data_IF_284019332342
#
_entry.id   IF_284019332342
#
_cell.length_a   1.000
_cell.length_b   1.000
_cell.length_c   1.000
_cell.angle_alpha   90.00
_cell.angle_beta   90.00
_cell.angle_gamma   90.00
#
_symmetry.space_group_name_H-M   'P 1'
#
loop_
_entity.id
_entity.type
_entity.pdbx_description
1 polymer ?
#
# COMPACT_ATOMS: atom_id res chain seq x y z
N UNK A 1 15.09 48.43 -3.59
CA UNK A 1 14.21 48.11 -4.81
C UNK A 1 14.58 47.27 -5.86
N UNK A 2 13.69 46.10 -6.20
CA UNK A 2 12.65 45.27 -5.41
C UNK A 2 12.90 44.00 -5.98
N UNK A 3 11.99 43.29 -4.55
CA UNK A 3 12.02 41.90 -4.58
C UNK A 3 11.31 41.98 -5.41
N UNK A 4 11.13 41.41 -7.07
CA UNK A 4 10.17 40.39 -7.62
C UNK A 4 10.05 38.71 -7.19
N UNK A 5 9.09 38.73 -6.44
CA UNK A 5 8.65 37.15 -6.08
C UNK A 5 8.21 36.44 -6.98
N UNK A 6 8.96 35.91 -7.89
CA UNK A 6 8.65 35.27 -9.07
C UNK A 6 8.13 34.10 -9.27
N UNK A 7 6.74 33.89 -7.90
CA UNK A 7 5.93 33.02 -7.72
C UNK A 7 4.71 33.47 -8.55
N UNK A 8 4.49 33.04 -9.67
CA UNK A 8 3.28 33.31 -10.16
C UNK A 8 2.99 32.75 -12.23
N UNK A 9 2.56 31.83 -12.13
CA UNK A 9 2.86 31.11 -13.45
C UNK A 9 4.08 30.43 -13.45
N UNK A 10 4.46 29.25 -13.59
CA UNK A 10 5.31 28.22 -14.39
C UNK A 10 5.27 28.68 -15.62
N UNK A 11 6.33 29.39 -16.51
CA UNK A 11 6.55 29.14 -17.58
C UNK A 11 6.74 27.66 -18.42
N UNK A 12 6.07 27.03 -19.08
CA UNK A 12 5.96 26.06 -19.97
C UNK A 12 7.72 25.91 -20.24
N UNK A 13 8.33 25.64 -19.43
CA UNK A 13 9.59 25.45 -20.66
C UNK A 13 9.80 23.81 -21.35
N UNK A 14 9.59 24.18 -22.44
CA UNK A 14 9.45 22.69 -23.66
C UNK A 14 10.47 21.58 -23.15
N UNK A 15 10.89 20.19 -23.58
CA UNK A 15 11.24 19.76 -23.56
C UNK A 15 13.09 20.20 -24.25
N UNK A 16 14.43 19.62 -24.05
CA UNK A 16 15.37 19.97 -24.86
C UNK A 16 14.82 19.22 -26.30
N UNK A 17 15.44 20.35 -27.54
CA UNK A 17 15.38 19.12 -29.02
C UNK A 17 17.12 18.34 -29.13
N UNK A 18 16.44 17.49 -29.99
CA UNK A 18 17.85 16.45 -29.83
C UNK A 18 19.05 16.93 -30.02
N UNK A 19 19.45 18.16 -30.43
CA UNK A 19 20.46 18.81 -31.00
C UNK A 19 20.98 19.30 -29.90
N UNK A 20 20.25 20.05 -29.13
CA UNK A 20 20.56 20.63 -27.98
C UNK A 20 20.73 19.33 -26.58
N UNK A 21 20.03 18.21 -26.71
CA UNK A 21 20.31 17.50 -25.89
C UNK A 21 21.72 16.67 -26.06
N UNK A 22 22.20 16.11 -27.50
CA UNK A 22 23.66 15.30 -28.01
C UNK A 22 24.59 16.71 -27.64
N UNK A 23 24.31 17.68 -27.16
CA UNK A 23 25.22 18.69 -26.78
C UNK A 23 25.67 18.83 -25.72
N UNK A 24 24.27 18.63 -24.70
CA UNK A 24 24.52 17.87 -23.00
C UNK A 24 25.35 16.70 -23.23
N UNK A 25 24.90 15.87 -23.91
CA UNK A 25 25.67 14.56 -23.22
C UNK A 25 27.21 14.21 -24.06
N UNK A 26 27.59 15.20 -25.24
CA UNK A 26 28.92 15.16 -25.30
C UNK A 26 29.74 15.96 -24.97
N UNK A 27 29.59 16.46 -23.58
CA UNK A 27 30.08 17.81 -22.52
C UNK A 27 30.34 18.96 -23.48
N UNK A 28 30.08 19.04 -24.68
CA UNK A 28 30.48 20.13 -25.85
C UNK A 28 29.80 21.54 -25.30
N UNK A 29 29.45 21.32 -23.81
CA UNK A 29 28.84 22.78 -23.39
C UNK A 29 29.67 23.08 -21.90
N UNK A 30 30.54 24.84 -22.00
CA UNK A 30 31.43 24.99 -21.34
C UNK A 30 31.09 25.06 -19.80
N UNK A 31 29.64 25.30 -19.37
CA UNK A 31 29.12 25.19 -18.56
C UNK A 31 28.77 23.90 -17.98
N UNK A 32 29.15 23.01 -16.81
CA UNK A 32 28.93 22.00 -16.16
C UNK A 32 27.34 21.95 -15.90
N UNK A 33 26.70 20.82 -16.62
CA UNK A 33 25.61 20.71 -16.43
C UNK A 33 25.17 19.47 -15.03
N UNK A 34 24.38 20.78 -14.21
CA UNK A 34 23.99 19.98 -12.84
C UNK A 34 23.26 18.85 -12.61
N UNK A 35 23.71 17.53 -11.83
CA UNK A 35 22.71 16.62 -11.97
C UNK A 35 21.07 16.51 -11.91
N UNK A 36 21.17 17.49 -11.12
CA UNK A 36 19.68 18.23 -10.99
C UNK A 36 18.99 18.66 -12.43
N UNK A 37 19.97 19.28 -13.20
CA UNK A 37 19.16 19.80 -14.44
C UNK A 37 19.05 18.78 -15.39
N UNK A 38 19.86 17.74 -15.35
CA UNK A 38 19.59 16.07 -16.08
C UNK A 38 18.27 16.06 -15.69
N UNK A 39 18.64 15.82 -14.30
CA UNK A 39 17.28 14.92 -14.13
C UNK A 39 15.71 15.48 -13.99
N UNK A 40 16.11 16.90 -14.19
CA UNK A 40 14.62 17.44 -15.14
C UNK A 40 14.42 16.96 -16.05
N UNK A 41 15.29 17.42 -16.85
CA UNK A 41 14.91 17.34 -18.10
C UNK A 41 14.66 15.81 -18.31
N UNK A 42 15.37 15.03 -17.98
CA UNK A 42 14.71 13.05 -18.01
C UNK A 42 13.05 13.36 -17.76
N UNK A 43 12.76 14.16 -16.96
CA UNK A 43 11.12 14.39 -16.37
C UNK A 43 10.45 14.88 -17.98
N UNK A 44 10.80 15.76 -17.97
CA UNK A 44 10.37 16.38 -19.45
C UNK A 44 10.15 15.13 -20.71
N UNK A 45 11.18 14.87 -21.06
CA UNK A 45 11.43 13.49 -21.83
C UNK A 45 10.58 12.58 -21.46
N UNK A 46 10.39 11.79 -20.80
CA UNK A 46 9.75 10.88 -20.51
C UNK A 46 8.52 11.62 -20.41
N UNK A 47 7.63 12.59 -19.62
CA UNK A 47 6.52 13.34 -19.95
C UNK A 47 6.10 13.37 -21.39
N UNK A 48 7.16 13.50 -22.34
CA UNK A 48 6.45 14.16 -23.91
C UNK A 48 6.13 13.03 -24.59
N UNK A 49 7.27 11.93 -24.19
CA UNK A 49 7.12 10.22 -24.38
C UNK A 49 6.02 9.89 -24.16
N UNK A 50 5.44 10.05 -23.39
CA UNK A 50 4.28 9.58 -22.64
C UNK A 50 3.02 10.07 -23.71
N UNK A 51 2.76 11.43 -23.71
CA UNK A 51 2.40 12.00 -24.28
C UNK A 51 2.09 11.55 -26.31
N UNK A 52 3.43 11.46 -26.53
CA UNK A 52 3.22 10.69 -27.88
C UNK A 52 3.19 9.31 -27.47
N UNK A 53 3.20 8.46 -26.98
CA UNK A 53 2.45 7.20 -27.14
C UNK A 53 0.74 7.28 -26.95
N UNK A 54 0.30 8.12 -26.38
CA UNK A 54 -1.05 8.69 -26.40
C UNK A 54 -1.59 8.99 -27.81
N UNK A 55 -0.79 9.53 -27.99
CA UNK A 55 -1.47 10.55 -29.70
C UNK A 55 -1.19 9.11 -30.72
N UNK A 56 -0.12 8.69 -30.31
CA UNK A 56 0.16 7.57 -31.60
C UNK A 56 -0.84 6.45 -31.54
N UNK A 57 -1.15 5.80 -30.14
CA UNK A 57 -2.67 5.40 -29.65
C UNK A 57 -3.70 5.51 -30.15
N UNK A 58 -4.09 6.64 -29.81
CA UNK A 58 -5.18 7.35 -30.60
C UNK A 58 -5.45 7.44 -32.46
N UNK A 59 -3.99 7.74 -33.20
CA UNK A 59 -4.16 7.50 -34.62
C UNK A 59 -4.33 6.67 -35.09
N UNK A 60 -4.19 5.11 -34.07
CA UNK A 60 -4.08 3.64 -34.95
C UNK A 60 -5.50 3.45 -34.68
N UNK A 61 -6.31 3.97 -33.50
CA UNK A 61 -7.57 3.67 -33.31
C UNK A 61 -8.08 3.90 -34.51
N UNK A 62 -7.59 5.39 -35.27
CA UNK A 62 -7.75 5.87 -36.63
C UNK A 62 -7.92 5.49 -37.63
N UNK A 63 -7.32 4.32 -37.36
CA UNK A 63 -6.43 4.23 -38.85
C UNK A 63 -5.45 4.92 -39.76
N UNK A 64 -4.98 6.51 -38.96
CA UNK A 64 -3.78 6.99 -39.72
C UNK A 64 -2.59 6.89 -39.15
N UNK A 65 -1.75 6.64 -39.90
CA UNK A 65 -0.11 6.70 -40.35
C UNK A 65 0.39 7.48 -39.37
N UNK A 66 1.10 6.70 -38.13
CA UNK A 66 1.94 7.09 -37.72
C UNK A 66 3.20 7.07 -37.92
N UNK A 67 4.33 7.08 -39.19
CA UNK A 67 5.50 6.84 -39.02
C UNK A 67 6.28 7.99 -38.55
N UNK A 68 5.76 8.93 -38.70
CA UNK A 68 6.23 10.65 -38.53
C UNK A 68 6.69 10.36 -36.15
N UNK A 69 5.56 10.19 -35.90
CA UNK A 69 5.39 10.09 -34.63
C UNK A 69 6.40 9.13 -34.25
N UNK A 70 6.20 7.72 -34.58
CA UNK A 70 7.07 6.80 -34.20
C UNK A 70 8.23 6.82 -33.96
N UNK A 71 8.29 7.86 -35.35
CA UNK A 71 10.89 8.20 -35.09
C UNK A 71 11.10 9.20 -34.57
N UNK A 72 10.03 10.28 -34.12
CA UNK A 72 10.13 11.19 -32.43
C UNK A 72 10.02 10.66 -31.97
N UNK A 73 9.44 9.26 -31.47
CA UNK A 73 9.07 8.69 -30.08
C UNK A 73 10.39 7.87 -29.78
N UNK A 74 10.92 7.33 -31.09
CA UNK A 74 12.45 6.30 -31.26
C UNK A 74 13.51 7.58 -30.64
N UNK A 75 13.96 8.63 -31.27
CA UNK A 75 14.31 9.60 -30.76
C UNK A 75 14.73 10.49 -29.53
N UNK A 76 13.16 10.18 -28.79
CA UNK A 76 13.13 11.15 -26.81
C UNK A 76 13.28 10.06 -26.62
N UNK A 77 13.09 8.36 -26.79
CA UNK A 77 13.73 7.10 -26.51
C UNK A 77 15.38 7.18 -26.03
N UNK A 78 15.91 7.50 -27.18
CA UNK A 78 17.51 7.83 -27.41
C UNK A 78 17.90 8.55 -26.50
N UNK A 79 17.62 9.69 -26.53
CA UNK A 79 17.62 10.97 -25.70
C UNK A 79 17.56 10.74 -24.14
N UNK A 80 16.12 10.27 -23.69
CA UNK A 80 15.94 9.21 -22.13
C UNK A 80 17.23 8.52 -21.77
N UNK A 81 17.77 7.68 -22.84
CA UNK A 81 18.87 6.36 -22.35
C UNK A 81 20.47 7.19 -22.54
N UNK A 82 20.11 8.48 -23.46
CA UNK A 82 21.52 9.26 -22.54
C UNK A 82 21.60 9.47 -22.17
N UNK A 83 20.31 10.69 -21.00
CA UNK A 83 20.30 11.27 -20.03
C UNK A 83 20.30 10.35 -18.50
N UNK A 84 19.89 9.02 -18.60
CA UNK A 84 19.98 7.83 -17.53
C UNK A 84 21.20 7.90 -17.60
N UNK A 85 21.85 7.55 -18.97
CA UNK A 85 23.49 6.75 -19.03
C UNK A 85 24.49 8.33 -17.81
N UNK A 86 23.82 9.10 -18.09
CA UNK A 86 24.60 10.59 -17.69
C UNK A 86 24.24 10.76 -16.19
N UNK A 87 23.35 10.22 -15.64
CA UNK A 87 22.98 10.19 -14.13
C UNK A 87 23.46 9.55 -13.55
N UNK A 88 23.43 8.07 -14.24
CA UNK A 88 24.42 7.15 -14.13
C UNK A 88 25.95 7.46 -13.54
N UNK A 89 26.68 8.31 -14.43
CA UNK A 89 27.81 8.86 -14.56
C UNK A 89 28.46 9.55 -13.39
N UNK A 90 27.38 10.24 -12.82
CA UNK A 90 27.10 11.28 -11.94
C UNK A 90 27.29 10.70 -11.00
N UNK A 91 26.44 9.57 -10.15
CA UNK A 91 26.53 8.62 -9.34
C UNK A 91 28.08 7.54 -9.23
N UNK A 92 28.54 7.32 -10.64
CA UNK A 92 29.27 6.05 -10.74
C UNK A 92 30.65 7.44 -10.52
N UNK A 93 30.84 8.32 -10.56
CA UNK A 93 31.42 9.68 -9.92
C UNK A 93 32.04 9.91 -9.16
N UNK A 94 30.29 9.72 -8.27
CA UNK A 94 30.66 10.18 -6.64
C UNK A 94 30.73 8.84 -5.86
N UNK A 95 30.61 7.85 -6.28
CA UNK A 95 31.54 6.76 -5.95
C UNK A 95 32.99 6.39 -5.98
N UNK A 96 33.31 6.91 -7.51
CA UNK A 96 34.88 6.40 -7.80
C UNK A 96 35.79 7.61 -7.05
N UNK A 97 35.12 8.91 -6.67
CA UNK A 97 35.61 9.91 -6.13
C UNK A 97 36.32 9.76 -4.83
N UNK A 98 35.39 8.45 -3.99
CA UNK A 98 35.82 7.66 -2.66
C UNK A 98 36.86 6.71 -2.87
N UNK A 99 37.11 6.10 -4.48
CA UNK A 99 38.28 4.89 -4.37
C UNK A 99 39.61 5.78 -4.50
N UNK A 100 39.62 6.85 -4.85
CA UNK A 100 41.10 7.85 -4.94
C UNK A 100 41.92 7.67 -3.51
N UNK A 101 41.43 7.33 -2.47
CA UNK A 101 41.36 7.81 -1.15
C UNK A 101 42.40 6.20 -0.75
N UNK A 102 43.50 6.29 -0.38
CA UNK A 102 43.89 4.93 0.38
C UNK A 102 43.18 4.72 1.49
N UNK A 103 42.67 3.07 1.23
CA UNK A 103 42.51 2.59 2.12
C UNK A 103 42.59 1.90 3.68
N UNK A 104 41.18 2.87 4.24
CA UNK A 104 40.97 3.09 5.13
C UNK A 104 39.62 3.24 5.43
N UNK A 105 38.49 2.02 5.12
CA UNK A 105 37.18 2.35 5.76
C UNK A 105 36.99 0.22 5.18
N UNK A 106 36.60 -0.34 6.25
CA UNK A 106 35.96 -1.85 6.25
C UNK A 106 34.58 -1.43 6.48
N UNK A 107 34.00 -0.47 6.61
CA UNK A 107 32.80 0.34 7.05
C UNK A 107 31.39 0.77 5.62
N UNK A 108 32.69 1.02 4.62
CA UNK A 108 31.83 1.55 3.83
C UNK A 108 31.07 0.59 2.77
N UNK A 109 31.89 -0.88 2.66
CA UNK A 109 30.93 -1.97 2.08
C UNK A 109 29.77 -2.44 2.94
N UNK A 110 30.26 -2.39 4.15
CA UNK A 110 29.14 -2.78 5.54
C UNK A 110 27.47 -1.72 5.18
N UNK A 111 27.83 -0.48 5.48
CA UNK A 111 27.03 0.30 5.25
C UNK A 111 26.32 0.08 3.80
N UNK A 112 26.90 -0.05 3.02
CA UNK A 112 26.17 -0.42 1.43
C UNK A 112 24.85 -1.53 1.47
N UNK A 113 25.95 -2.40 2.17
CA UNK A 113 25.45 -3.83 2.21
C UNK A 113 24.28 -4.09 2.91
N UNK A 114 24.23 -2.92 4.25
CA UNK A 114 22.98 -2.64 4.82
C UNK A 114 21.73 -2.27 4.41
N UNK A 115 22.15 -0.86 3.79
CA UNK A 115 21.12 -0.46 3.01
C UNK A 115 20.53 -1.06 1.97
N UNK A 116 21.24 -1.89 1.37
CA UNK A 116 20.85 -3.05 0.22
C UNK A 116 19.78 -4.08 1.32
N UNK A 117 20.09 -4.66 2.19
CA UNK A 117 19.35 -5.36 3.22
C UNK A 117 18.03 -4.89 3.79
N UNK A 118 18.56 -3.41 4.11
CA UNK A 118 17.13 -2.98 4.45
C UNK A 118 15.88 -2.11 3.28
N UNK A 119 16.85 -2.09 2.35
CA UNK A 119 15.64 -1.85 0.92
C UNK A 119 14.75 -3.15 0.62
N UNK A 120 15.46 -4.24 0.18
CA UNK A 120 15.25 -5.09 0.54
C UNK A 120 13.88 -5.83 0.84
N UNK A 121 14.16 -5.51 2.66
CA UNK A 121 13.57 -6.04 3.99
C UNK A 121 11.83 -4.96 3.53
N UNK A 122 12.24 -3.40 3.13
CA UNK A 122 11.29 -2.76 2.95
C UNK A 122 10.02 -3.38 1.58
N UNK A 123 10.87 -3.85 0.47
CA UNK A 123 10.26 -4.48 -0.83
C UNK A 123 9.60 -5.77 -0.12
N UNK A 124 10.15 -6.29 0.83
CA UNK A 124 9.05 -7.56 1.11
C UNK A 124 8.16 -7.64 1.65
N UNK A 125 8.37 -6.25 2.88
CA UNK A 125 7.00 -6.00 3.66
C UNK A 125 6.00 -5.60 3.08
N UNK A 126 6.31 -4.07 1.82
CA UNK A 126 5.36 -3.46 0.97
C UNK A 126 4.48 -4.53 0.32
N UNK A 127 5.25 -5.33 -0.59
CA UNK A 127 4.72 -6.74 -1.59
C UNK A 127 3.66 -7.31 -0.61
N UNK A 128 4.02 -7.71 0.72
CA UNK A 128 3.31 -8.59 1.40
C UNK A 128 1.80 -8.11 1.91
N UNK A 129 2.29 -6.42 2.12
CA UNK A 129 1.18 -5.91 2.38
C UNK A 129 0.27 -5.35 1.35
N UNK A 130 1.01 -5.39 0.03
CA UNK A 130 0.17 -5.12 -1.28
C UNK A 130 -1.12 -6.33 -1.31
N UNK A 131 -0.71 -7.44 -1.15
CA UNK A 131 -1.07 -8.93 -1.06
C UNK A 131 -2.45 -8.83 -0.02
N UNK A 132 -1.96 -8.74 1.24
CA UNK A 132 -2.90 -8.69 2.23
C UNK A 132 -4.08 -7.55 1.67
N UNK A 133 -3.74 -6.15 1.51
CA UNK A 133 -4.52 -5.25 1.63
C UNK A 133 -5.52 -5.95 -0.07
N UNK A 134 -5.46 -6.44 -0.56
CA UNK A 134 -5.78 -7.40 -2.15
C UNK A 134 -6.74 -8.32 -1.55
N UNK A 135 -6.12 -9.17 -0.99
CA UNK A 135 -6.96 -10.06 -0.16
C UNK A 135 -7.98 -9.34 0.24
N UNK A 136 -7.82 -8.46 1.48
CA UNK A 136 -8.76 -7.90 2.29
C UNK A 136 -10.08 -7.36 1.49
N UNK A 137 -9.80 -6.70 0.31
CA UNK A 137 -10.31 -6.07 -0.87
C UNK A 137 -11.64 -6.67 -1.06
N UNK A 138 -11.31 -8.32 -1.79
CA UNK A 138 -11.67 -9.40 -2.23
C UNK A 138 -12.59 -10.01 -1.37
N UNK A 139 -12.28 -9.97 -0.16
CA UNK A 139 -13.09 -10.44 1.50
C UNK A 139 -14.44 -9.42 1.15
N UNK A 140 -13.55 -8.35 1.44
CA UNK A 140 -15.09 -6.84 1.27
C UNK A 140 -15.92 -6.85 0.27
N UNK A 141 -15.68 -7.08 -0.98
CA UNK A 141 -15.80 -7.03 -2.23
C UNK A 141 -16.83 -8.22 -2.31
N UNK A 142 -16.87 -9.94 -1.96
CA UNK A 142 -17.43 -10.95 -1.66
C UNK A 142 -18.64 -10.72 -0.40
N UNK A 143 -18.45 -9.95 0.59
CA UNK A 143 -19.14 -9.62 1.48
C UNK A 143 -20.47 -8.51 1.05
N UNK A 144 -19.73 -7.36 0.31
CA UNK A 144 -21.20 -6.34 -0.61
C UNK A 144 -21.40 -7.19 -1.34
N UNK A 145 -21.01 -8.02 -2.05
CA UNK A 145 -21.99 -8.88 -2.94
C UNK A 145 -22.82 -9.73 -2.43
N UNK A 146 -22.40 -10.40 -1.31
CA UNK A 146 -23.86 -11.19 -0.29
C UNK A 146 -24.73 -10.19 0.20
N UNK A 147 -24.35 -9.02 0.83
CA UNK A 147 -25.22 -8.15 1.05
C UNK A 147 -26.16 -7.98 0.07
N UNK A 148 -25.61 -7.21 -1.13
CA UNK A 148 -26.54 -6.78 -2.26
C UNK A 148 -27.18 -7.74 -2.99
N UNK A 149 -26.87 -9.22 -3.02
CA UNK A 149 -27.93 -10.39 -3.44
C UNK A 149 -28.90 -11.05 -2.15
N UNK A 150 -28.39 -10.75 -0.54
CA UNK A 150 -29.37 -10.73 -0.22
C UNK A 150 -30.59 -9.89 0.12
N UNK A 151 -29.96 -8.59 -0.14
CA UNK A 151 -31.38 -7.92 -0.18
C UNK A 151 -32.23 -7.95 -1.78
N UNK A 152 -31.77 -8.64 -2.76
CA UNK A 152 -32.53 -8.93 -3.94
C UNK A 152 -33.15 -10.34 -3.52
N UNK A 153 -33.01 -11.11 -2.45
CA UNK A 153 -33.30 -12.49 -2.85
C UNK A 153 -34.73 -12.19 -1.78
N UNK A 154 -34.29 -11.17 -0.99
CA UNK A 154 -35.35 -10.99 0.19
C UNK A 154 -36.85 -10.67 -0.65
N UNK A 155 -37.26 -10.54 -2.18
CA UNK A 155 -38.55 -10.85 -2.36
C UNK A 155 -38.87 -12.07 -3.34
N UNK A 156 -38.04 -13.34 -3.59
CA UNK A 156 -38.70 -14.50 -3.63
C UNK A 156 -37.93 -15.25 -2.78
N UNK A 157 -39.26 -16.21 -2.33
CA UNK A 157 -39.14 -17.58 -1.18
C UNK A 157 -38.02 -17.36 -0.17
N UNK A 158 -38.84 -17.44 0.93
CA UNK A 158 -38.05 -18.15 2.28
C UNK A 158 -38.10 -19.34 2.55
N UNK A 159 -36.27 -19.57 1.74
CA UNK A 159 -35.42 -20.85 2.35
C UNK A 159 -34.98 -20.45 3.20
N UNK A 160 -34.81 -21.08 4.50
CA UNK A 160 -34.21 -20.37 5.62
C UNK A 160 -32.38 -21.12 5.03
N UNK A 161 -31.89 -19.57 5.37
CA UNK A 161 -30.18 -19.90 4.89
C UNK A 161 -29.92 -20.72 5.84
N UNK A 162 -28.49 -21.98 5.27
CA UNK A 162 -27.88 -22.20 6.46
C UNK A 162 -26.83 -21.86 7.31
N UNK A 163 -27.18 -20.44 6.80
CA UNK A 163 -26.52 -19.27 7.73
C UNK A 163 -27.92 -18.68 9.11
N UNK A 164 -28.84 -18.79 8.54
CA UNK A 164 -30.02 -18.65 9.73
C UNK A 164 -30.35 -19.88 10.38
N UNK A 165 -30.63 -20.93 9.93
CA UNK A 165 -30.38 -21.94 10.29
C UNK A 165 -29.13 -22.54 12.00
N UNK A 166 -28.15 -22.34 11.08
CA UNK A 166 -27.16 -22.07 12.17
C UNK A 166 -26.92 -21.07 13.16
N UNK A 167 -27.24 -19.97 13.01
CA UNK A 167 -28.07 -18.84 13.73
C UNK A 167 -29.04 -18.85 14.72
N UNK A 168 -29.90 -19.78 14.41
CA UNK A 168 -31.05 -20.38 15.32
C UNK A 168 -31.06 -21.86 16.48
N UNK A 169 -29.75 -22.81 15.86
CA UNK A 169 -28.97 -23.31 16.33
C UNK A 169 -28.62 -23.32 17.97
N UNK A 170 -27.24 -21.82 17.54
CA UNK A 170 -26.57 -21.65 18.31
C UNK A 170 -27.57 -20.65 19.53
N UNK A 171 -28.30 -20.05 19.15
CA UNK A 171 -29.46 -19.48 20.00
C UNK A 171 -30.23 -20.58 20.87
N UNK A 172 -30.72 -21.49 20.02
CA UNK A 172 -31.47 -22.60 20.93
C UNK A 172 -30.25 -23.21 21.82
N UNK A 173 -29.21 -23.12 21.52
CA UNK A 173 -28.23 -23.88 22.64
C UNK A 173 -27.90 -22.65 23.76
N UNK A 174 -27.21 -21.26 23.40
CA UNK A 174 -27.34 -20.56 24.37
C UNK A 174 -28.48 -20.08 24.91
N UNK A 175 -30.00 -20.36 24.76
CA UNK A 175 -31.16 -20.47 25.64
C UNK A 175 -31.18 -21.80 26.37
N UNK A 176 -30.40 -22.94 26.36
CA UNK A 176 -30.50 -24.51 26.92
C UNK A 176 -29.47 -24.29 27.85
N UNK A 177 -28.27 -23.55 28.03
CA UNK A 177 -26.99 -23.62 28.35
C UNK A 177 -27.67 -22.31 29.65
N UNK A 178 -28.49 -21.31 29.29
CA UNK A 178 -28.59 -20.27 30.11
C UNK A 178 -29.68 -21.06 31.42
N UNK A 179 -30.83 -21.43 30.57
CA UNK A 179 -31.86 -22.38 31.79
C UNK A 179 -30.84 -23.23 32.73
N UNK A 180 -30.14 -24.12 31.90
CA UNK A 180 -29.95 -25.15 33.17
C UNK A 180 -28.58 -24.20 33.96
N UNK A 181 -28.05 -22.81 33.47
CA UNK A 181 -27.24 -22.04 34.60
C UNK A 181 -28.03 -21.25 35.87
N UNK A 182 -29.48 -21.03 35.12
CA UNK A 182 -30.82 -20.23 35.99
C UNK A 182 -31.05 -21.53 36.89
N UNK A 183 -31.25 -22.50 36.56
CA UNK A 183 -31.49 -23.70 37.65
C UNK A 183 -30.55 -24.35 38.15
N UNK A 184 -28.93 -23.93 38.19
CA UNK A 184 -28.52 -24.21 39.23
C UNK A 184 -28.49 -23.48 40.00
N UNK A 185 -28.20 -21.89 39.68
CA UNK A 185 -28.79 -20.32 40.68
C UNK A 185 -29.66 -20.76 41.56
N UNK A 186 -30.95 -21.84 41.23
CA UNK A 186 -31.83 -21.23 41.80
C UNK A 186 -31.53 -22.30 42.89
N UNK A 187 -31.28 -23.77 42.68
CA UNK A 187 -30.54 -24.77 43.46
C UNK A 187 -30.08 -24.53 44.38
N UNK A 188 -28.47 -23.89 44.28
CA UNK A 188 -27.19 -23.03 45.31
C UNK A 188 -28.35 -22.11 46.27
N UNK A 189 -28.96 -21.36 45.85
CA UNK A 189 -29.95 -19.90 46.58
C UNK A 189 -30.90 -20.88 47.50
N UNK A 190 -31.43 -22.06 47.53
CA UNK A 190 -32.12 -22.99 47.94
C UNK A 190 -31.46 -23.63 49.22
N UNK A 191 -29.88 -24.25 49.09
CA UNK A 191 -29.40 -24.86 49.51
C UNK A 191 -28.87 -23.97 50.32
N UNK A 192 -28.62 -22.34 50.39
CA UNK A 192 -28.03 -21.46 51.23
C UNK A 192 -28.74 -20.97 52.06
N UNK A 193 -30.08 -21.05 51.72
CA UNK A 193 -31.24 -20.75 52.81
C UNK A 193 -31.61 -22.17 53.55
N UNK A 194 -31.41 -23.03 53.02
CA UNK A 194 -31.65 -24.49 53.98
C UNK A 194 -30.27 -24.52 55.19
N UNK A 195 -29.28 -24.10 54.30
CA UNK A 195 -27.93 -24.31 55.52
C UNK A 195 -28.41 -23.18 56.33
N UNK A 196 -28.98 -21.99 56.05
CA UNK A 196 -28.77 -20.96 57.14
C UNK A 196 -29.97 -21.15 57.63
N UNK A 197 -31.41 -21.93 57.66
CA UNK A 197 -32.28 -22.46 58.52
C UNK A 197 -31.57 -23.49 59.53
N UNK A 198 -30.74 -24.42 59.19
CA UNK A 198 -30.12 -25.64 59.77
C UNK A 198 -29.23 -24.86 60.98
N UNK A 199 -28.27 -24.08 60.63
CA UNK A 199 -27.13 -23.06 61.08
C UNK A 199 -28.30 -22.21 62.65
N UNK A 200 -29.36 -21.94 62.01
CA UNK A 200 -30.37 -21.33 63.50
C UNK A 200 -30.86 -22.09 64.17
N UNK A 201 -30.97 -23.21 63.51
CA UNK A 201 -31.76 -24.36 64.19
C UNK A 201 -31.18 -24.65 65.51
N UNK A 202 -29.72 -25.31 64.74
CA UNK A 202 -28.30 -25.59 65.78
C UNK A 202 -28.03 -24.67 66.75
N UNK A 203 -27.78 -23.56 66.94
CA UNK A 203 -27.76 -22.28 67.68
C UNK A 203 -28.89 -22.08 68.62
N UNK A 204 -30.44 -22.56 68.39
CA UNK A 204 -31.23 -22.46 69.11
C UNK A 204 -31.12 -23.60 70.17
N UNK A 205 -30.77 -25.09 69.37
CA UNK A 205 -31.04 -26.12 70.52
C UNK A 205 -29.36 -26.42 71.38
N UNK A 206 -28.43 -25.22 71.21
CA UNK A 206 -27.44 -25.58 71.84
C UNK A 206 -27.55 -24.63 73.13
N UNK A 207 -28.41 -23.22 72.40
CA UNK A 207 -28.70 -22.09 73.42
C UNK A 207 -29.60 -23.00 74.63
N UNK A 208 -30.32 -23.99 74.27
CA UNK A 208 -31.61 -24.32 75.03
C UNK A 208 -30.81 -25.64 75.45
N UNK A 209 -29.77 -26.44 75.86
CA UNK A 209 -28.97 -27.18 76.33
C UNK A 209 -27.89 -26.54 77.08
N UNK A 210 -27.73 -25.37 77.84
CA UNK A 210 -26.96 -24.29 78.48
C UNK A 210 -28.05 -24.01 79.88
#
# INVERSE_FOLDING_TARGET
>A
MGLTDDRLFGIYVPPLTKDELEKWLDGSEKDEVSADAVRRELRKQEFWLGLLHEKISSCHEKGVQTAHLDELAWQIQNGITGLKRKIKMFSDLTTSSIASAPITSVDHVDTRCIEIYEEKQLMATQQMLREDVAAEKKTIAGLCWKLEHSQLNSEEVEEETEEEKEEEEWKERCNLEEAARSALISEIARLRSECANLRARLEMETSSEQ
#
